data_IF_887161916419
#
_entry.id   IF_887161916419
#
_cell.length_a   1.000
_cell.length_b   1.000
_cell.length_c   1.000
_cell.angle_alpha   90.00
_cell.angle_beta   90.00
_cell.angle_gamma   90.00
#
_symmetry.space_group_name_H-M   'P 1'
#
loop_
_entity.id
_entity.type
_entity.pdbx_description
1 polymer ?
#
# COMPACT_ATOMS: atom_id res chain seq x y z
N UNK A 1 -22.87 1.43 15.74
CA UNK A 1 -21.57 2.20 14.51
C UNK A 1 -20.58 1.20 14.48
N UNK A 2 -19.93 0.74 13.64
CA UNK A 2 -18.51 0.28 13.56
C UNK A 2 -17.82 1.59 13.70
N UNK A 3 -16.68 1.33 14.85
CA UNK A 3 -15.78 2.16 14.75
C UNK A 3 -14.90 2.24 13.97
N UNK A 4 -14.44 3.33 13.39
CA UNK A 4 -13.12 3.77 12.78
C UNK A 4 -12.02 2.70 12.78
N UNK A 5 -11.64 2.08 11.75
CA UNK A 5 -10.28 1.45 11.91
C UNK A 5 -8.99 2.01 11.29
N UNK A 6 -8.06 1.78 11.45
CA UNK A 6 -6.04 1.70 11.10
C UNK A 6 -6.06 0.89 10.21
N UNK A 7 -6.21 0.66 8.70
CA UNK A 7 -6.04 -0.36 8.13
C UNK A 7 -4.88 -0.48 6.83
N UNK A 8 -3.92 -0.92 6.94
CA UNK A 8 -2.70 -1.18 6.27
C UNK A 8 -2.28 -1.98 5.37
N UNK A 9 -3.20 -2.29 4.03
CA UNK A 9 -2.42 -3.53 3.05
C UNK A 9 -0.82 -3.19 2.39
N UNK A 10 -0.59 -4.16 2.42
CA UNK A 10 0.89 -4.64 2.57
C UNK A 10 0.80 -5.85 1.58
N UNK A 11 1.33 -5.52 0.07
CA UNK A 11 1.80 -7.05 -0.64
C UNK A 11 2.66 -6.48 -1.53
N UNK A 12 3.30 -7.17 -1.81
CA UNK A 12 4.83 -6.84 -3.02
C UNK A 12 3.83 -6.53 -4.29
N UNK A 13 3.61 -7.03 -5.00
CA UNK A 13 3.15 -6.86 -6.54
C UNK A 13 1.90 -5.89 -6.65
N UNK A 14 2.55 -4.43 -7.64
CA UNK A 14 1.31 -3.86 -7.61
C UNK A 14 0.74 -3.66 -8.97
N UNK A 15 0.92 -5.37 -9.52
CA UNK A 15 0.44 -5.46 -11.17
C UNK A 15 -0.54 -6.77 -10.97
N UNK A 16 -1.34 -6.85 -11.89
CA UNK A 16 -2.23 -8.04 -12.52
C UNK A 16 -3.54 -8.27 -11.02
N UNK A 17 -3.92 -9.26 -10.91
CA UNK A 17 -5.42 -9.39 -10.41
C UNK A 17 -5.77 -9.09 -8.95
N UNK A 18 -4.18 -9.31 -8.47
CA UNK A 18 -3.75 -9.08 -6.74
C UNK A 18 -4.01 -7.62 -6.67
N UNK A 19 -3.42 -6.58 -7.36
CA UNK A 19 -3.58 -5.33 -7.25
C UNK A 19 -4.56 -4.71 -7.47
N UNK A 20 -5.44 -5.46 -8.51
CA UNK A 20 -7.04 -5.35 -8.49
C UNK A 20 -8.05 -5.12 -7.23
N UNK A 21 -8.15 -6.10 -6.77
CA UNK A 21 -8.32 -6.73 -5.89
C UNK A 21 -8.42 -5.77 -4.74
N UNK A 22 -7.07 -5.23 -4.12
CA UNK A 22 -6.53 -4.67 -2.85
C UNK A 22 -6.72 -3.19 -3.63
N UNK A 23 -6.66 -2.58 -4.87
CA UNK A 23 -7.45 -1.33 -4.59
C UNK A 23 -8.64 -1.34 -4.74
N UNK A 24 -9.78 -2.29 -5.19
CA UNK A 24 -11.20 -2.23 -4.81
C UNK A 24 -11.69 -2.23 -3.72
N UNK A 25 -10.98 -3.60 -3.15
CA UNK A 25 -11.30 -3.32 -1.04
C UNK A 25 -10.64 -1.51 -0.61
N UNK A 26 -9.48 -1.29 -0.58
CA UNK A 26 -8.72 -0.47 -0.36
C UNK A 26 -9.87 0.87 -0.57
N UNK A 27 -10.49 1.42 -1.54
CA UNK A 27 -11.68 2.08 -2.25
C UNK A 27 -12.43 1.91 -1.22
N UNK A 28 -13.47 0.93 -1.04
CA UNK A 28 -14.50 0.40 -0.46
C UNK A 28 -14.44 0.85 1.11
N UNK A 29 -13.34 0.30 1.42
CA UNK A 29 -12.69 0.93 3.31
C UNK A 29 -12.79 1.62 3.02
N UNK A 30 -12.15 2.89 2.43
CA UNK A 30 -11.93 4.43 2.75
C UNK A 30 -13.43 4.63 2.40
N UNK A 31 -14.35 4.57 1.86
CA UNK A 31 -15.67 5.23 1.59
C UNK A 31 -16.58 4.42 2.77
N UNK A 32 -16.28 3.24 3.29
CA UNK A 32 -17.12 2.96 4.81
C UNK A 32 -16.27 3.93 5.70
N UNK A 33 -15.74 4.94 5.92
CA UNK A 33 -14.99 5.66 7.09
C UNK A 33 -13.76 5.42 7.55
N UNK A 34 -12.90 4.41 7.07
CA UNK A 34 -11.92 3.55 7.52
C UNK A 34 -10.63 4.60 7.01
N UNK A 35 -9.75 4.44 7.92
CA UNK A 35 -8.59 5.69 7.60
C UNK A 35 -7.70 4.27 6.89
N UNK A 36 -7.63 4.38 5.81
CA UNK A 36 -6.86 3.16 4.57
C UNK A 36 -5.58 3.79 4.13
N UNK A 37 -4.54 2.63 4.16
CA UNK A 37 -3.18 3.10 2.97
C UNK A 37 -2.71 1.82 2.68
N UNK A 38 -1.99 1.74 1.75
CA UNK A 38 -1.38 1.03 1.22
C UNK A 38 0.60 0.86 1.04
N UNK A 39 1.19 -0.32 1.24
CA UNK A 39 2.62 -0.51 1.15
C UNK A 39 2.62 -1.74 -0.09
N UNK A 40 3.26 -1.78 -0.57
CA UNK A 40 3.80 -1.91 -2.21
C UNK A 40 5.55 -2.49 -2.51
N UNK A 41 5.66 -2.76 -2.94
CA UNK A 41 6.68 -3.41 -3.49
C UNK A 41 7.90 -2.03 -4.46
N UNK A 42 8.83 -1.53 -4.78
CA UNK A 42 9.22 -0.08 -5.42
C UNK A 42 9.64 -1.47 -6.60
N UNK A 43 10.23 -2.47 -6.44
CA UNK A 43 10.44 -3.00 -7.61
C UNK A 43 10.08 -3.54 -8.80
N UNK A 44 9.16 -3.15 -8.88
CA UNK A 44 7.85 -3.78 -9.79
C UNK A 44 6.84 -2.92 -10.15
N UNK A 45 6.48 -3.48 -11.45
CA UNK A 45 5.07 -2.68 -12.07
C UNK A 45 5.48 -1.59 -13.04
N UNK A 46 6.75 -0.65 -13.12
CA UNK A 46 7.17 0.31 -13.26
C UNK A 46 5.75 1.37 -13.28
N UNK A 47 5.51 2.54 -14.88
CA UNK A 47 5.00 3.35 -14.85
C UNK A 47 3.72 3.10 -14.71
N UNK A 48 3.26 2.01 -14.96
CA UNK A 48 1.86 1.76 -15.30
C UNK A 48 1.54 1.69 -13.80
N UNK A 49 1.88 0.68 -13.04
CA UNK A 49 1.78 0.69 -11.76
C UNK A 49 1.89 2.51 -10.89
N UNK A 50 3.15 2.91 -11.28
CA UNK A 50 3.23 3.99 -10.34
C UNK A 50 1.86 5.07 -10.62
N UNK A 51 1.47 5.12 -11.90
CA UNK A 51 0.35 6.03 -11.99
C UNK A 51 -0.79 5.70 -11.12
N UNK A 52 -1.26 3.99 -11.09
CA UNK A 52 -2.39 3.81 -10.66
C UNK A 52 -2.20 4.17 -8.89
N UNK A 53 -1.28 3.90 -9.01
CA UNK A 53 -0.88 4.20 -7.22
C UNK A 53 -1.12 5.64 -6.55
N UNK A 54 -0.37 6.61 -7.50
CA UNK A 54 -1.23 7.85 -7.67
C UNK A 54 -2.73 8.47 -7.34
N UNK A 55 -3.27 7.84 -8.35
CA UNK A 55 -4.69 7.88 -8.01
C UNK A 55 -5.53 7.82 -7.03
N UNK A 56 -4.72 6.67 -6.50
CA UNK A 56 -5.31 5.73 -4.70
C UNK A 56 -4.62 6.73 -4.02
N UNK A 57 -3.58 7.20 -3.98
CA UNK A 57 -2.69 8.21 -2.91
C UNK A 57 -3.94 9.48 -2.41
N UNK A 58 -4.71 9.87 -3.85
CA UNK A 58 -5.51 11.07 -3.24
C UNK A 58 -6.76 10.66 -2.89
N UNK A 59 -7.11 9.14 -2.16
CA UNK A 59 -8.11 8.62 -1.86
C UNK A 59 -7.98 8.05 -0.35
N UNK A 60 -6.61 7.71 -0.01
CA UNK A 60 -6.64 7.32 1.31
C UNK A 60 -5.97 7.98 2.37
N UNK A 61 -6.13 7.56 3.70
CA UNK A 61 -6.24 8.88 4.61
C UNK A 61 -4.75 8.71 5.00
N UNK A 62 -4.19 7.38 4.71
CA UNK A 62 -2.55 7.08 5.01
C UNK A 62 -2.18 7.11 3.78
N UNK A 63 -2.22 7.64 2.60
CA UNK A 63 -1.49 7.14 1.11
C UNK A 63 -1.18 5.95 1.01
N UNK A 64 -0.40 6.38 0.13
CA UNK A 64 0.41 4.51 -0.36
C UNK A 64 2.02 5.37 0.01
N UNK A 65 2.99 3.85 0.42
CA UNK A 65 4.34 3.79 0.55
C UNK A 65 5.06 2.69 -0.60
N UNK A 66 6.00 2.77 -1.23
CA UNK A 66 6.87 2.28 -1.99
C UNK A 66 7.81 2.08 -1.16
N UNK A 67 8.16 0.55 -0.97
CA UNK A 67 9.90 0.51 -0.48
C UNK A 67 10.17 -1.26 -1.43
N UNK A 68 11.33 -1.32 -1.65
CA UNK A 68 12.17 -2.68 -2.09
C UNK A 68 11.96 -3.74 -0.85
N UNK A 69 10.70 -4.62 -1.59
CA UNK A 69 10.70 -5.74 -1.30
C UNK A 69 11.77 -6.87 -1.36
N UNK A 70 12.48 -7.03 -1.28
CA UNK A 70 13.26 -8.79 -1.38
C UNK A 70 12.55 -9.77 -1.22
N UNK A 71 12.69 -11.18 -1.66
CA UNK A 71 11.96 -11.98 -1.48
C UNK A 71 12.69 -12.63 0.14
N UNK A 72 13.91 -12.63 0.34
CA UNK A 72 14.53 -12.88 1.56
C UNK A 72 15.10 -12.17 1.88
N UNK A 73 14.44 -12.44 3.79
CA UNK A 73 15.05 -11.28 4.69
C UNK A 73 16.63 -10.95 4.59
N UNK A 74 16.81 -9.56 5.08
CA UNK A 74 18.56 -9.54 4.70
C UNK A 74 18.74 -8.12 5.56
N UNK A 75 19.98 -7.25 5.39
CA UNK A 75 19.73 -6.43 6.27
C UNK A 75 19.25 -4.94 5.56
N UNK A 76 18.97 -4.96 4.70
CA UNK A 76 17.91 -4.05 4.18
C UNK A 76 16.44 -3.86 4.89
N UNK A 77 16.43 -5.40 5.74
CA UNK A 77 15.02 -4.76 6.18
C UNK A 77 15.00 -4.00 7.49
N UNK A 78 15.82 -3.74 7.53
CA UNK A 78 16.56 -2.40 9.39
C UNK A 78 15.40 -0.75 8.14
N UNK A 79 15.95 -1.20 7.28
CA UNK A 79 15.53 0.59 6.26
C UNK A 79 14.32 0.14 6.05
N UNK A 80 13.28 -0.58 5.18
CA UNK A 80 12.02 -1.27 5.25
C UNK A 80 11.31 -1.00 6.33
N UNK A 81 11.79 -1.37 7.71
CA UNK A 81 11.12 -1.18 9.58
C UNK A 81 10.78 0.45 9.12
N UNK A 82 12.19 1.26 8.89
CA UNK A 82 12.00 2.44 9.82
C UNK A 82 11.00 3.06 8.37
N UNK A 83 10.92 2.79 7.57
CA UNK A 83 10.47 3.60 6.59
C UNK A 83 8.66 3.26 6.93
N UNK A 84 8.32 2.23 7.02
CA UNK A 84 7.15 1.69 7.42
C UNK A 84 6.53 2.35 8.59
N UNK A 85 7.44 2.49 9.81
CA UNK A 85 7.20 3.10 10.96
C UNK A 85 6.46 4.84 10.56
N UNK A 86 7.33 5.09 9.41
CA UNK A 86 7.07 6.86 9.43
C UNK A 86 5.86 6.95 8.31
N UNK A 87 4.79 5.68 8.02
CA UNK A 87 3.77 5.85 7.18
C UNK A 87 2.41 5.61 8.17
N UNK A 88 2.54 5.38 8.93
CA UNK A 88 0.74 4.72 9.75
C UNK A 88 1.04 5.73 10.97
#
# INVERSE_FOLDING_TARGET
>A
MADTLDILHVFRAPVGGLFRHVRDLALAQSRAGHRVGLLCDASTGGDMAERRLRELEARLAHGVRRIAMPRLPGTGDAAAIKAVRTHV
#
